data_IF_797513894761
#
_entry.id   IF_797513894761
#
_cell.length_a   1.000
_cell.length_b   1.000
_cell.length_c   1.000
_cell.angle_alpha   90.00
_cell.angle_beta   90.00
_cell.angle_gamma   90.00
#
_symmetry.space_group_name_H-M   'P 1'
#
loop_
_entity.id
_entity.type
_entity.pdbx_description
1 polymer ?
#
# COMPACT_ATOMS: atom_id res chain seq x y z
N UNK A 1 -31.76 18.16 9.69
CA UNK A 1 -31.38 17.86 8.48
C UNK A 1 -30.76 19.39 8.44
N UNK A 2 -29.86 19.62 7.09
CA UNK A 2 -29.78 21.36 6.62
C UNK A 2 -30.82 21.21 6.19
N UNK A 3 -30.99 23.02 6.85
CA UNK A 3 -32.05 24.13 5.98
C UNK A 3 -31.25 23.88 4.06
N UNK A 4 -31.89 23.70 3.31
CA UNK A 4 -31.24 23.98 1.67
C UNK A 4 -32.23 25.06 1.91
N UNK A 5 -31.34 26.21 1.14
CA UNK A 5 -32.14 27.55 0.20
C UNK A 5 -32.29 27.57 -1.03
N UNK A 6 -33.31 27.72 -1.51
CA UNK A 6 -33.47 27.79 -2.88
C UNK A 6 -32.68 29.00 -3.61
N UNK A 7 -31.79 29.14 -4.27
CA UNK A 7 -30.78 30.05 -5.34
C UNK A 7 -31.05 30.14 -6.35
N UNK A 8 -31.43 30.72 -7.29
CA UNK A 8 -31.54 30.60 -8.38
C UNK A 8 -30.14 30.68 -9.56
N UNK A 9 -29.61 29.34 -10.16
CA UNK A 9 -29.03 29.87 -11.02
C UNK A 9 -29.13 29.21 -12.32
N UNK A 10 -28.99 29.76 -12.87
CA UNK A 10 -28.77 29.47 -14.96
C UNK A 10 -27.75 28.71 -14.67
N UNK A 11 -27.98 27.71 -15.74
CA UNK A 11 -26.73 26.89 -16.43
C UNK A 11 -26.83 26.56 -17.60
N UNK A 12 -26.18 26.77 -18.58
CA UNK A 12 -26.16 26.11 -19.83
C UNK A 12 -26.89 24.60 -20.19
N UNK A 13 -27.61 24.62 -21.15
CA UNK A 13 -27.82 22.79 -21.30
C UNK A 13 -26.48 21.86 -21.26
N UNK A 14 -25.47 22.41 -21.99
CA UNK A 14 -24.17 21.92 -22.19
C UNK A 14 -23.76 21.45 -20.54
N UNK A 15 -23.54 22.09 -19.94
CA UNK A 15 -23.46 22.38 -18.53
C UNK A 15 -23.90 21.13 -17.08
N UNK A 16 -25.77 21.32 -17.87
CA UNK A 16 -26.32 20.45 -17.31
C UNK A 16 -26.37 18.85 -17.43
N UNK A 17 -25.97 18.65 -18.51
CA UNK A 17 -25.47 17.30 -19.08
C UNK A 17 -24.51 16.90 -18.91
N UNK A 18 -23.65 17.41 -18.93
CA UNK A 18 -22.26 16.96 -18.35
C UNK A 18 -22.37 16.63 -16.94
N UNK A 19 -23.20 17.15 -15.96
CA UNK A 19 -23.52 17.21 -14.59
C UNK A 19 -24.18 15.84 -14.40
N UNK A 20 -25.39 15.72 -15.35
CA UNK A 20 -26.03 14.70 -15.51
C UNK A 20 -25.30 13.02 -15.85
N UNK A 21 -24.21 13.18 -17.12
CA UNK A 21 -23.39 12.17 -17.28
C UNK A 21 -22.40 11.60 -16.14
N UNK A 22 -22.34 12.64 -15.18
CA UNK A 22 -21.10 12.05 -14.44
C UNK A 22 -22.15 11.99 -12.75
N UNK A 23 -23.45 12.20 -12.21
CA UNK A 23 -23.96 11.75 -11.46
C UNK A 23 -23.19 10.33 -10.39
N UNK A 24 -23.20 9.49 -11.35
CA UNK A 24 -22.82 8.26 -10.23
C UNK A 24 -21.57 8.25 -10.11
N UNK A 25 -20.56 8.93 -11.45
CA UNK A 25 -18.77 8.88 -11.27
C UNK A 25 -18.84 9.70 -9.73
N UNK A 26 -19.54 10.83 -9.49
CA UNK A 26 -19.36 11.90 -8.37
C UNK A 26 -19.82 11.15 -7.14
N UNK A 27 -20.85 9.81 -7.12
CA UNK A 27 -21.55 9.27 -6.20
C UNK A 27 -22.38 10.22 -5.67
N UNK A 28 -22.82 10.73 -6.39
CA UNK A 28 -24.36 11.82 -5.94
C UNK A 28 -25.61 11.79 -6.37
N UNK A 29 -26.45 11.78 -5.58
CA UNK A 29 -27.84 11.31 -5.54
C UNK A 29 -28.68 12.19 -6.19
N UNK A 30 -28.11 13.74 -6.07
CA UNK A 30 -29.04 14.69 -7.14
C UNK A 30 -27.84 15.74 -7.47
N UNK A 31 -28.68 15.92 -8.53
CA UNK A 31 -27.99 17.45 -9.41
C UNK A 31 -27.47 18.64 -8.05
N UNK A 32 -28.55 18.63 -6.74
CA UNK A 32 -28.00 19.17 -5.74
C UNK A 32 -26.65 18.67 -5.03
N UNK A 33 -26.46 17.80 -5.13
CA UNK A 33 -25.45 16.81 -4.14
C UNK A 33 -23.96 17.32 -5.25
N UNK A 34 -24.53 17.08 -6.25
CA UNK A 34 -23.54 17.12 -7.43
C UNK A 34 -22.83 18.68 -7.41
N UNK A 35 -23.57 19.51 -7.45
CA UNK A 35 -23.07 21.26 -7.29
C UNK A 35 -22.79 21.25 -6.10
N UNK A 36 -23.35 20.90 -4.86
CA UNK A 36 -22.75 21.07 -3.92
C UNK A 36 -20.75 20.42 -3.46
N UNK A 37 -21.35 19.26 -4.17
CA UNK A 37 -19.58 19.17 -4.35
C UNK A 37 -19.09 19.36 -5.04
N UNK A 38 -19.55 19.95 -6.55
CA UNK A 38 -18.56 20.92 -7.40
C UNK A 38 -18.09 22.03 -6.48
N UNK A 39 -19.48 22.70 -5.37
CA UNK A 39 -18.58 24.09 -5.03
C UNK A 39 -17.54 23.59 -4.11
N UNK A 40 -17.78 23.12 -3.03
CA UNK A 40 -16.51 22.65 -2.46
C UNK A 40 -15.17 22.23 -2.61
N UNK A 41 -15.72 21.50 -3.90
CA UNK A 41 -13.87 21.17 -4.52
C UNK A 41 -13.13 22.68 -5.67
N UNK A 42 -13.89 23.34 -5.78
CA UNK A 42 -13.76 24.65 -6.50
C UNK A 42 -13.11 25.58 -5.69
N UNK A 43 -14.07 25.83 -4.52
CA UNK A 43 -13.78 26.15 -3.23
C UNK A 43 -12.44 26.01 -2.30
N UNK A 44 -12.22 24.46 -2.91
CA UNK A 44 -11.34 24.11 -2.15
C UNK A 44 -9.45 24.18 -2.77
N UNK A 45 -9.80 23.71 -4.23
CA UNK A 45 -9.13 24.76 -5.22
C UNK A 45 -8.12 26.11 -5.35
N UNK A 46 -9.68 26.64 -4.94
CA UNK A 46 -9.11 28.11 -4.83
C UNK A 46 -8.36 29.06 -3.89
N UNK A 47 -9.08 28.12 -2.50
CA UNK A 47 -8.21 28.26 -1.06
C UNK A 47 -6.73 27.63 -1.33
N UNK A 48 -6.31 26.23 -2.18
CA UNK A 48 -5.43 25.74 -2.67
C UNK A 48 -3.96 26.75 -2.79
N UNK A 49 -4.81 27.37 -3.99
CA UNK A 49 -3.93 28.31 -4.85
C UNK A 49 -3.92 29.19 -4.09
N UNK A 50 -4.47 30.10 -3.01
CA UNK A 50 -4.14 30.92 -1.97
C UNK A 50 -3.15 30.70 -0.88
N UNK A 51 -3.41 29.50 -0.59
CA UNK A 51 -2.54 28.52 0.19
C UNK A 51 -2.16 27.38 0.49
N UNK A 52 -0.52 27.06 -0.33
CA UNK A 52 -0.27 26.00 -1.10
C UNK A 52 -0.15 25.17 0.26
N UNK A 53 0.60 25.53 1.16
CA UNK A 53 1.11 24.61 2.32
C UNK A 53 0.23 23.76 3.07
N UNK A 54 -1.12 24.43 2.68
CA UNK A 54 -2.52 24.15 3.37
C UNK A 54 -2.91 22.14 2.44
N UNK A 55 -2.67 22.39 1.16
CA UNK A 55 -3.08 21.36 0.56
C UNK A 55 -1.64 20.26 0.67
N UNK A 56 -0.15 20.93 0.33
CA UNK A 56 0.54 20.12 1.00
C UNK A 56 0.73 19.22 1.84
N UNK A 57 0.39 20.02 2.77
CA UNK A 57 0.13 19.10 4.39
C UNK A 57 -0.87 18.06 4.69
N UNK A 58 -1.92 18.32 3.92
CA UNK A 58 -2.96 17.49 3.83
C UNK A 58 -2.78 16.38 3.01
N UNK A 59 -1.88 16.14 1.84
CA UNK A 59 -1.69 14.78 1.11
C UNK A 59 -0.45 14.23 1.73
N UNK A 60 -0.01 14.91 2.44
CA UNK A 60 1.62 14.77 2.98
C UNK A 60 0.96 14.18 4.46
N UNK A 61 0.32 14.44 4.53
CA UNK A 61 -0.07 14.19 6.67
C UNK A 61 -0.72 12.78 5.94
N UNK A 62 -2.13 12.46 5.00
CA UNK A 62 -2.58 11.22 4.37
C UNK A 62 -1.82 10.35 4.30
N UNK A 63 -0.71 10.69 3.46
CA UNK A 63 0.08 9.68 3.01
C UNK A 63 1.67 9.25 3.87
N UNK A 64 1.63 10.20 5.03
CA UNK A 64 2.26 9.39 6.15
C UNK A 64 1.45 8.57 6.69
N UNK A 65 0.40 9.39 6.76
CA UNK A 65 -0.43 8.11 8.07
C UNK A 65 -0.39 6.88 6.73
N UNK A 66 -0.55 6.80 6.33
CA UNK A 66 -0.59 5.41 5.10
C UNK A 66 0.81 4.23 4.99
N UNK A 67 1.89 5.10 4.83
CA UNK A 67 3.32 4.72 4.74
C UNK A 67 3.59 4.06 6.77
N UNK A 68 2.77 5.07 8.10
CA UNK A 68 3.04 4.33 8.99
C UNK A 68 2.02 3.24 9.08
N UNK A 69 0.79 3.43 8.43
CA UNK A 69 0.17 1.83 9.22
C UNK A 69 0.62 0.59 8.36
N UNK A 70 1.45 0.95 6.89
CA UNK A 70 2.26 0.09 6.32
C UNK A 70 3.27 -0.85 7.06
N UNK A 71 4.06 0.13 7.86
CA UNK A 71 5.05 -0.07 8.05
C UNK A 71 5.09 -0.60 9.52
N UNK A 72 3.41 -0.05 10.35
CA UNK A 72 3.11 -1.15 11.24
C UNK A 72 2.80 -2.44 11.05
N UNK A 73 2.08 -2.43 10.00
CA UNK A 73 1.62 -4.19 10.06
C UNK A 73 2.63 -4.85 9.41
N UNK A 74 3.62 -3.96 8.60
CA UNK A 74 5.00 -5.11 7.77
C UNK A 74 5.75 -5.36 9.29
N UNK A 75 6.17 -4.33 9.96
CA UNK A 75 6.64 -4.94 11.32
C UNK A 75 6.33 -6.01 12.12
N UNK A 76 5.10 -5.76 11.90
CA UNK A 76 4.13 -6.90 12.88
C UNK A 76 4.50 -8.33 12.09
N UNK A 77 4.43 -8.31 10.79
CA UNK A 77 4.16 -9.18 10.04
C UNK A 77 5.72 -10.03 10.14
N UNK A 78 6.69 -9.16 9.66
CA UNK A 78 8.35 -9.71 10.17
C UNK A 78 8.17 -9.77 11.61
N UNK A 79 8.22 -9.65 12.73
CA UNK A 79 8.11 -10.38 13.66
C UNK A 79 7.92 -11.77 13.89
N UNK A 80 6.24 -11.80 13.75
CA UNK A 80 5.69 -13.57 13.44
C UNK A 80 6.48 -13.87 12.95
N UNK A 81 6.46 -13.93 11.80
CA UNK A 81 7.64 -14.82 10.91
C UNK A 81 9.08 -15.54 11.37
N UNK A 82 9.72 -14.25 12.05
CA UNK A 82 10.94 -14.38 12.99
C UNK A 82 10.75 -15.39 14.28
N UNK A 83 9.49 -15.22 15.14
CA UNK A 83 9.59 -16.07 15.96
C UNK A 83 9.29 -17.16 15.50
N UNK A 84 8.52 -17.73 14.22
CA UNK A 84 8.45 -19.15 13.23
C UNK A 84 9.54 -19.22 13.19
N UNK A 85 10.12 -18.88 12.65
CA UNK A 85 11.75 -19.03 11.48
C UNK A 85 12.39 -19.70 13.15
N UNK A 86 12.55 -19.05 13.86
CA UNK A 86 13.50 -19.20 15.63
C UNK A 86 12.62 -20.52 16.22
N UNK A 87 11.49 -20.88 16.06
CA UNK A 87 11.03 -22.22 16.41
C UNK A 87 11.62 -23.25 15.35
N UNK A 88 10.98 -22.88 14.09
CA UNK A 88 12.35 -24.13 12.67
C UNK A 88 13.40 -23.66 13.56
N UNK A 89 14.33 -23.15 13.36
CA UNK A 89 15.84 -23.54 13.81
C UNK A 89 16.11 -24.02 14.92
N UNK A 90 15.37 -23.91 16.18
CA UNK A 90 15.58 -24.51 17.44
C UNK A 90 15.38 -26.24 17.21
N UNK A 91 13.73 -26.32 16.09
CA UNK A 91 13.57 -27.86 16.46
C UNK A 91 14.72 -28.51 15.68
N UNK A 92 15.30 -28.01 14.23
CA UNK A 92 16.35 -28.27 13.48
C UNK A 92 17.27 -28.59 14.29
N UNK A 93 18.16 -27.77 15.28
CA UNK A 93 19.33 -27.89 15.60
C UNK A 93 19.06 -29.22 16.86
N UNK A 94 17.62 -29.72 17.57
CA UNK A 94 17.21 -30.74 18.03
C UNK A 94 17.03 -32.18 17.84
N UNK A 95 16.87 -32.39 16.12
CA UNK A 95 17.06 -33.35 15.75
C UNK A 95 17.69 -33.84 14.38
N UNK A 96 18.16 -32.71 13.93
CA UNK A 96 19.38 -33.03 13.12
C UNK A 96 20.81 -32.85 13.46
N UNK A 97 21.81 -33.08 13.21
CA UNK A 97 23.09 -33.33 13.26
C UNK A 97 23.62 -32.90 11.65
N UNK A 98 24.31 -31.75 12.26
CA UNK A 98 24.87 -31.13 11.35
C UNK A 98 26.37 -31.11 11.69
N UNK A 99 26.89 -31.49 10.98
CA UNK A 99 28.60 -31.31 11.15
C UNK A 99 29.18 -29.51 10.98
N UNK A 100 29.61 -29.03 11.78
CA UNK A 100 29.84 -27.41 11.88
C UNK A 100 30.29 -27.11 10.46
N UNK A 101 31.50 -27.29 9.71
CA UNK A 101 31.44 -27.11 8.74
C UNK A 101 30.64 -27.38 7.28
N UNK A 102 29.65 -28.19 7.50
CA UNK A 102 28.27 -27.77 6.61
C UNK A 102 27.38 -26.97 6.76
N UNK A 103 27.43 -26.38 8.39
CA UNK A 103 26.07 -25.13 8.52
C UNK A 103 27.22 -24.39 8.32
N UNK A 104 28.55 -24.12 7.75
CA UNK A 104 29.35 -23.01 7.40
C UNK A 104 29.29 -22.51 6.14
N UNK A 105 28.83 -23.63 5.47
CA UNK A 105 28.82 -23.53 3.99
C UNK A 105 27.39 -23.56 3.38
N UNK A 106 26.49 -24.07 4.42
CA UNK A 106 25.10 -23.85 4.01
C UNK A 106 24.88 -21.81 4.06
N UNK A 107 25.28 -21.76 5.10
CA UNK A 107 25.43 -20.20 5.44
C UNK A 107 26.45 -19.47 4.32
N UNK A 108 27.36 -19.93 3.72
CA UNK A 108 28.14 -18.59 2.99
C UNK A 108 27.11 -18.98 1.18
N UNK A 109 26.91 -20.53 1.35
CA UNK A 109 25.66 -20.30 0.00
C UNK A 109 24.35 -19.88 0.19
N UNK A 110 23.85 -19.59 1.04
CA UNK A 110 22.71 -18.95 1.54
C UNK A 110 22.89 -17.38 0.55
N UNK A 111 23.91 -17.20 1.73
CA UNK A 111 24.54 -15.44 1.58
C UNK A 111 24.91 -15.13 0.34
N UNK A 112 25.64 -15.81 -0.04
CA UNK A 112 26.10 -15.72 -1.70
C UNK A 112 24.61 -15.72 -2.79
N UNK A 113 23.63 -16.35 -2.83
CA UNK A 113 22.63 -16.41 -3.25
C UNK A 113 21.47 -15.37 -2.99
N UNK A 114 21.93 -14.52 -1.84
CA UNK A 114 21.05 -13.67 -1.25
C UNK A 114 21.42 -12.40 -2.16
N UNK A 115 23.19 -12.30 -2.00
CA UNK A 115 23.90 -10.94 -2.94
C UNK A 115 23.81 -11.29 -4.46
N UNK A 116 23.37 -12.55 -4.86
CA UNK A 116 23.39 -12.60 -6.29
C UNK A 116 22.10 -12.48 -7.01
N UNK A 117 20.54 -12.80 -6.37
CA UNK A 117 19.95 -12.61 -6.55
C UNK A 117 19.14 -11.47 -6.52
N UNK A 118 18.75 -10.56 -7.24
CA UNK A 118 17.42 -9.64 -6.91
C UNK A 118 16.58 -10.31 -6.99
N UNK A 119 16.60 -11.36 -7.22
CA UNK A 119 15.03 -12.53 -6.56
C UNK A 119 15.18 -13.23 -5.50
N UNK A 120 13.83 -13.99 -5.12
CA UNK A 120 13.57 -15.03 -4.30
C UNK A 120 14.49 -16.13 -4.38
N UNK A 121 15.03 -16.96 -3.67
CA UNK A 121 15.63 -18.56 -3.80
C UNK A 121 14.24 -19.10 -3.79
N UNK A 122 14.00 -20.27 -4.77
CA UNK A 122 12.54 -21.22 -4.23
C UNK A 122 13.39 -23.03 -4.33
N UNK A 123 12.51 -22.96 -3.88
CA UNK A 123 12.68 -24.91 -3.27
C UNK A 123 12.85 -25.38 -4.09
N UNK A 124 12.40 -25.56 -5.30
CA UNK A 124 11.93 -26.41 -6.67
C UNK A 124 14.04 -26.22 -7.03
N UNK A 125 13.92 -24.47 -7.28
CA UNK A 125 15.79 -24.59 -7.88
C UNK A 125 16.70 -24.97 -7.22
N UNK A 126 16.72 -24.92 -5.36
CA UNK A 126 17.76 -25.66 -4.77
C UNK A 126 17.72 -27.26 -4.76
N UNK A 127 16.34 -27.73 -4.93
CA UNK A 127 16.06 -28.86 -4.92
C UNK A 127 16.80 -29.77 -6.40
N UNK A 128 16.64 -28.92 -7.71
CA UNK A 128 17.23 -29.41 -8.54
C UNK A 128 18.74 -29.07 -8.97
N UNK A 129 19.16 -28.07 -7.87
CA UNK A 129 21.00 -27.81 -8.30
C UNK A 129 21.29 -29.14 -7.33
N UNK A 130 20.65 -29.62 -6.34
CA UNK A 130 21.76 -30.66 -5.56
C UNK A 130 21.59 -31.70 -6.10
N UNK A 131 20.67 -32.04 -6.86
CA UNK A 131 20.11 -33.24 -7.37
C UNK A 131 21.47 -34.08 -8.73
N UNK A 132 21.65 -32.45 -9.38
CA UNK A 132 22.60 -32.24 -10.17
C UNK A 132 24.37 -32.84 -9.27
N UNK A 133 24.47 -32.60 -7.96
CA UNK A 133 25.50 -32.79 -7.49
C UNK A 133 26.10 -34.21 -7.28
N UNK A 134 25.07 -35.15 -7.22
CA UNK A 134 25.19 -36.50 -7.36
C UNK A 134 25.36 -37.61 -8.37
#
# INVERSE_FOLDING_TARGET
MKNRVKTGLALTPAHLKLCDDNLERAGADSRNTFVEKAIEFYAGFLNAEQNPKFFDDMFTSAAQQKMEQVGKSLGTGQYKIAVELAKLSRLFAAYVRFPTNQLDNLHRACADEVKELGSMPTFEGIYQSQQKRI
#
